data_IF_999125202449
#
_entry.id   IF_999125202449
#
_cell.length_a   1.000
_cell.length_b   1.000
_cell.length_c   1.000
_cell.angle_alpha   90.00
_cell.angle_beta   90.00
_cell.angle_gamma   90.00
#
_symmetry.space_group_name_H-M   'P 1'
#
loop_
_entity.id
_entity.type
_entity.pdbx_description
1 polymer ?
#
# COMPACT_ATOMS: atom_id res chain seq x y z
N UNK A 1 -9.44 -1.12 20.87
CA UNK A 1 -10.56 -0.94 19.90
C UNK A 1 -10.40 -1.13 18.63
N UNK A 2 -10.98 -1.95 17.92
CA UNK A 2 -10.86 -2.30 16.47
C UNK A 2 -11.91 -1.79 16.03
N UNK A 3 -11.96 -0.77 14.93
CA UNK A 3 -13.03 -0.20 14.29
C UNK A 3 -12.98 -0.72 12.88
N UNK A 4 -14.11 -0.84 12.03
CA UNK A 4 -14.79 -1.17 10.77
C UNK A 4 -15.09 0.07 10.01
N UNK A 5 -14.48 -0.02 8.88
CA UNK A 5 -15.41 0.92 7.60
C UNK A 5 -16.99 0.52 7.55
N UNK A 6 -17.43 1.91 7.62
CA UNK A 6 -19.22 1.65 7.61
C UNK A 6 -19.31 1.29 6.39
N UNK A 7 -20.18 0.23 5.98
CA UNK A 7 -20.90 -0.05 4.56
C UNK A 7 -22.03 -0.34 4.44
N UNK A 8 -22.70 -0.67 3.24
CA UNK A 8 -24.10 -0.38 2.82
C UNK A 8 -24.90 -1.52 3.35
N UNK A 9 -24.74 -2.79 3.76
CA UNK A 9 -24.58 -3.85 4.55
C UNK A 9 -24.89 -3.97 5.97
N UNK A 10 -23.84 -3.14 6.62
CA UNK A 10 -23.80 -2.59 8.28
C UNK A 10 -25.55 -1.52 8.20
N UNK A 11 -25.31 -0.52 7.74
CA UNK A 11 -26.84 0.17 7.37
C UNK A 11 -27.68 -0.68 6.98
N UNK A 12 -28.18 -1.61 6.44
CA UNK A 12 -28.98 -2.60 5.99
C UNK A 12 -29.85 -3.09 7.42
N UNK A 13 -28.27 -3.65 8.10
CA UNK A 13 -28.76 -4.26 9.11
C UNK A 13 -29.28 -3.46 10.39
N UNK A 14 -28.57 -2.14 10.30
CA UNK A 14 -28.85 -1.39 11.62
C UNK A 14 -30.63 -0.82 11.19
N UNK A 15 -31.12 -0.22 10.27
CA UNK A 15 -32.10 -0.45 9.71
C UNK A 15 -33.47 -1.01 9.92
N UNK A 16 -32.65 -2.03 9.78
CA UNK A 16 -33.80 -3.24 9.88
C UNK A 16 -33.54 -3.36 11.24
N UNK A 17 -32.79 -3.20 11.97
CA UNK A 17 -33.07 -3.44 13.45
C UNK A 17 -33.69 -2.45 14.12
N UNK A 18 -33.68 -1.40 13.45
CA UNK A 18 -34.91 -0.07 14.17
C UNK A 18 -36.50 -0.38 13.70
N UNK A 19 -36.65 -0.64 12.19
CA UNK A 19 -37.79 -0.65 12.28
C UNK A 19 -38.69 -1.97 12.76
N UNK A 20 -37.94 -3.08 13.10
CA UNK A 20 -38.37 -4.22 14.36
C UNK A 20 -38.65 -4.04 15.43
N UNK A 21 -37.50 -3.12 16.13
CA UNK A 21 -37.50 -2.68 17.27
C UNK A 21 -39.15 -1.29 17.56
N UNK A 22 -39.14 -1.06 16.82
CA UNK A 22 -40.62 -0.27 16.10
C UNK A 22 -41.63 -0.46 15.91
N UNK A 23 -41.84 -1.67 15.18
CA UNK A 23 -43.04 -2.43 14.79
C UNK A 23 -43.19 -3.55 15.94
N UNK A 24 -42.51 -3.90 16.96
CA UNK A 24 -42.43 -5.08 17.51
C UNK A 24 -43.04 -4.91 19.29
N UNK A 25 -44.17 -5.02 19.87
CA UNK A 25 -45.00 -5.14 20.74
C UNK A 25 -43.83 -5.83 22.05
N UNK A 26 -42.86 -5.08 21.70
CA UNK A 26 -41.33 -6.68 22.43
C UNK A 26 -40.72 -5.07 23.56
N UNK A 27 -41.37 -3.45 23.73
CA UNK A 27 -40.91 -2.81 24.35
C UNK A 27 -40.80 -3.22 25.76
N UNK A 28 -41.65 -4.52 26.26
CA UNK A 28 -41.64 -4.16 27.42
C UNK A 28 -40.67 -6.04 27.91
N UNK A 29 -39.62 -6.26 27.77
CA UNK A 29 -38.72 -6.75 28.41
C UNK A 29 -37.33 -7.15 27.89
N UNK A 30 -37.05 -5.70 27.50
CA UNK A 30 -35.74 -5.22 27.25
C UNK A 30 -34.71 -5.50 28.10
N UNK A 31 -33.27 -5.55 28.16
CA UNK A 31 -31.98 -5.89 29.25
C UNK A 31 -32.11 -4.10 29.01
N UNK A 32 -30.93 -3.89 30.31
CA UNK A 32 -30.57 -2.42 29.78
C UNK A 32 -29.62 -1.76 29.44
N UNK A 33 -29.00 -3.12 28.91
CA UNK A 33 -27.78 -3.26 27.49
C UNK A 33 -28.27 -3.21 26.57
N UNK A 34 -29.64 -3.69 26.25
CA UNK A 34 -30.07 -3.82 24.79
C UNK A 34 -30.62 -2.05 24.41
N UNK A 35 -30.64 -1.59 25.61
CA UNK A 35 -31.77 -0.48 25.30
C UNK A 35 -30.31 0.72 25.24
N UNK A 36 -29.36 0.69 25.74
CA UNK A 36 -28.09 1.17 25.23
C UNK A 36 -27.42 1.22 24.02
N UNK A 37 -27.74 0.00 23.58
CA UNK A 37 -27.05 -0.62 22.17
C UNK A 37 -27.93 0.30 20.96
N UNK A 38 -29.37 0.38 21.55
CA UNK A 38 -30.87 0.98 20.58
C UNK A 38 -30.08 2.18 19.97
N UNK A 39 -30.31 3.10 21.21
CA UNK A 39 -29.47 4.34 21.65
C UNK A 39 -28.08 4.68 20.97
N UNK A 40 -27.02 3.86 20.74
CA UNK A 40 -25.81 3.75 20.18
C UNK A 40 -25.84 3.68 18.83
N UNK A 41 -27.10 2.58 18.05
CA UNK A 41 -27.09 2.66 16.77
C UNK A 41 -28.26 3.91 16.58
N UNK A 42 -28.88 4.17 16.77
CA UNK A 42 -30.06 5.42 16.75
C UNK A 42 -28.71 6.99 16.75
N UNK A 43 -27.78 7.23 17.43
CA UNK A 43 -27.50 8.24 17.49
C UNK A 43 -26.12 8.08 16.45
N UNK A 44 -25.87 7.17 15.86
CA UNK A 44 -25.18 7.01 14.70
C UNK A 44 -25.98 6.65 13.26
N UNK A 45 -27.02 6.56 13.28
CA UNK A 45 -27.93 6.86 12.43
C UNK A 45 -28.61 8.30 11.76
N UNK A 46 -28.40 9.12 12.94
CA UNK A 46 -28.71 10.59 13.31
C UNK A 46 -27.86 11.39 12.36
N UNK A 47 -26.32 11.14 12.55
CA UNK A 47 -25.30 11.48 11.87
C UNK A 47 -25.55 11.72 10.18
N UNK A 48 -25.49 12.80 9.65
CA UNK A 48 -25.79 13.85 8.11
C UNK A 48 -25.15 13.01 7.22
N UNK A 49 -23.77 13.12 7.56
CA UNK A 49 -22.72 12.62 6.63
C UNK A 49 -22.42 10.83 6.86
N UNK A 50 -23.10 10.23 7.38
CA UNK A 50 -23.01 8.84 8.08
C UNK A 50 -21.54 8.50 9.27
N UNK A 51 -21.59 7.25 9.47
CA UNK A 51 -20.10 7.57 10.57
C UNK A 51 -19.32 6.59 9.64
N UNK A 52 -18.22 7.47 9.79
CA UNK A 52 -17.00 6.64 9.21
C UNK A 52 -16.30 5.46 9.18
N UNK A 53 -16.14 5.13 10.87
CA UNK A 53 -16.01 4.06 11.42
C UNK A 53 -17.18 3.53 12.42
N UNK A 54 -17.49 2.03 12.52
CA UNK A 54 -17.68 1.04 13.74
C UNK A 54 -17.46 0.17 14.41
N UNK A 55 -17.31 0.30 15.76
CA UNK A 55 -16.83 -0.36 16.85
C UNK A 55 -17.05 -1.83 16.67
N UNK A 56 -16.32 -3.03 16.54
CA UNK A 56 -16.87 -4.71 16.29
C UNK A 56 -17.36 -5.09 17.18
N UNK A 57 -17.72 -4.67 18.91
CA UNK A 57 -18.16 -5.33 19.46
C UNK A 57 -20.17 -4.57 19.81
N UNK A 58 -20.05 -3.44 18.90
CA UNK A 58 -21.21 -2.83 18.70
C UNK A 58 -22.01 -4.27 17.31
N UNK A 59 -21.40 -4.68 16.65
CA UNK A 59 -21.46 -4.98 15.52
C UNK A 59 -22.20 -6.78 16.01
N UNK A 60 -21.64 -7.24 17.12
CA UNK A 60 -21.63 -8.44 17.42
C UNK A 60 -22.83 -7.96 18.28
N UNK A 61 -23.30 -7.35 19.15
CA UNK A 61 -24.72 -6.81 20.15
C UNK A 61 -26.16 -6.69 19.32
N UNK A 62 -25.45 -5.66 18.25
CA UNK A 62 -26.62 -5.88 17.09
C UNK A 62 -27.33 -7.13 16.15
N UNK A 63 -25.75 -7.68 15.87
CA UNK A 63 -25.97 -9.58 15.21
C UNK A 63 -26.95 -10.21 16.61
N UNK A 64 -26.57 -9.63 17.52
CA UNK A 64 -27.03 -10.82 18.50
C UNK A 64 -28.73 -10.50 18.97
N UNK A 65 -29.20 -9.18 18.71
CA UNK A 65 -30.50 -8.85 19.07
C UNK A 65 -31.55 -9.10 17.64
N UNK A 66 -30.72 -9.28 16.59
CA UNK A 66 -31.45 -9.38 15.34
C UNK A 66 -31.64 -10.51 15.17
N UNK A 67 -31.02 -11.30 15.82
CA UNK A 67 -31.25 -13.55 15.99
C UNK A 67 -32.23 -13.49 17.10
N UNK A 68 -32.19 -12.03 17.95
CA UNK A 68 -33.13 -13.34 18.89
C UNK A 68 -34.37 -12.47 18.09
N UNK A 69 -34.21 -11.67 18.48
CA UNK A 69 -35.71 -11.35 17.04
C UNK A 69 -36.36 -11.94 16.29
N UNK A 70 -35.71 -12.68 15.39
CA UNK A 70 -35.51 -13.81 14.05
C UNK A 70 -35.79 -15.18 15.07
N UNK A 71 -35.70 -15.63 16.23
CA UNK A 71 -35.62 -16.67 17.12
C UNK A 71 -37.15 -16.32 17.55
N UNK A 72 -37.39 -15.34 18.13
CA UNK A 72 -39.02 -14.97 18.63
C UNK A 72 -40.41 -14.77 17.48
N UNK A 73 -39.98 -14.43 16.52
CA UNK A 73 -40.84 -14.26 15.22
C UNK A 73 -41.10 -16.06 14.55
N UNK A 74 -40.42 -16.63 14.98
CA UNK A 74 -40.63 -18.31 14.64
C UNK A 74 -41.77 -18.68 15.24
N UNK A 75 -41.81 -18.45 16.77
CA UNK A 75 -42.87 -19.67 17.80
C UNK A 75 -44.09 -18.98 17.51
N UNK A 76 -44.47 -17.61 16.76
CA UNK A 76 -45.87 -17.24 16.53
C UNK A 76 -46.27 -17.26 15.47
N UNK A 77 -46.36 -18.86 14.98
CA UNK A 77 -46.96 -19.25 13.60
C UNK A 77 -48.19 -19.73 14.13
N UNK A 78 -49.14 -19.13 14.24
CA UNK A 78 -50.75 -19.62 13.63
C UNK A 78 -51.25 -17.90 13.45
N UNK A 79 -51.76 -18.18 12.12
CA UNK A 79 -52.37 -17.42 11.64
C UNK A 79 -51.75 -16.25 10.40
N UNK A 80 -51.82 -16.88 8.58
CA UNK A 80 -52.31 -15.86 8.02
C UNK A 80 -51.65 -15.09 6.95
N UNK A 81 -51.14 -15.60 6.04
CA UNK A 81 -51.22 -14.97 4.45
C UNK A 81 -51.11 -13.43 4.00
N UNK A 82 -50.14 -13.08 4.41
CA UNK A 82 -49.91 -12.21 2.60
C UNK A 82 -48.64 -12.59 1.72
N UNK A 83 -48.56 -12.83 0.89
CA UNK A 83 -47.91 -12.84 -0.17
C UNK A 83 -47.27 -12.14 -0.66
N UNK A 84 -45.68 -11.58 0.23
CA UNK A 84 -44.57 -11.12 -0.34
C UNK A 84 -43.45 -12.04 -0.31
N UNK A 85 -42.94 -12.09 -1.05
CA UNK A 85 -41.68 -13.19 -1.73
C UNK A 85 -40.63 -13.12 -0.35
N UNK A 86 -40.76 -13.58 0.92
CA UNK A 86 -39.79 -13.56 1.97
C UNK A 86 -38.52 -14.72 1.52
N UNK A 87 -37.41 -14.18 1.30
CA UNK A 87 -36.35 -15.09 0.53
C UNK A 87 -35.98 -15.93 1.76
N UNK A 88 -35.50 -17.17 1.73
CA UNK A 88 -34.70 -18.02 2.79
C UNK A 88 -33.26 -17.42 3.17
N UNK A 89 -33.03 -16.54 2.67
CA UNK A 89 -31.71 -15.76 2.41
C UNK A 89 -31.80 -14.88 3.81
N UNK A 90 -32.73 -14.22 4.48
CA UNK A 90 -33.03 -13.09 5.45
C UNK A 90 -32.80 -13.53 6.57
N UNK A 91 -32.67 -14.66 6.97
CA UNK A 91 -31.65 -15.10 8.52
C UNK A 91 -30.37 -15.40 8.36
N UNK A 92 -29.81 -15.34 7.15
CA UNK A 92 -28.59 -16.03 6.65
C UNK A 92 -27.39 -15.03 6.32
N UNK A 93 -28.49 -13.50 6.66
CA UNK A 93 -27.92 -12.10 6.22
C UNK A 93 -27.55 -11.56 7.73
N UNK A 94 -28.48 -11.99 8.78
CA UNK A 94 -28.58 -11.32 10.04
C UNK A 94 -27.08 -11.98 10.94
N UNK A 95 -25.95 -12.75 10.53
CA UNK A 95 -24.82 -13.25 10.92
C UNK A 95 -24.19 -12.52 11.06
N UNK A 96 -22.99 -11.97 12.34
CA UNK A 96 -21.90 -10.98 12.15
C UNK A 96 -20.84 -11.46 11.09
N UNK A 97 -20.97 -12.99 10.92
CA UNK A 97 -20.03 -12.89 9.36
C UNK A 97 -20.20 -12.52 8.43
N UNK A 98 -21.67 -12.14 7.41
CA UNK A 98 -22.25 -11.86 6.41
C UNK A 98 -22.25 -10.30 6.86
N UNK A 99 -22.43 -9.75 7.77
CA UNK A 99 -22.41 -8.29 8.11
C UNK A 99 -21.10 -7.56 7.91
N UNK A 100 -20.38 -8.51 8.37
CA UNK A 100 -18.67 -8.07 8.51
C UNK A 100 -18.32 -7.68 6.71
N UNK A 101 -18.69 -9.00 6.07
CA UNK A 101 -17.84 -9.36 4.26
C UNK A 101 -18.44 -8.07 4.26
N UNK A 102 -17.19 -7.62 3.30
CA UNK A 102 -16.85 -6.55 2.90
C UNK A 102 -16.45 -5.13 3.77
N UNK A 103 -16.45 -5.28 5.22
CA UNK A 103 -15.67 -3.91 5.85
C UNK A 103 -14.51 -4.24 5.42
N UNK A 104 -13.27 -3.81 5.23
CA UNK A 104 -11.39 -3.17 5.79
C UNK A 104 -11.59 -2.26 7.44
N UNK A 105 -10.57 -2.72 7.95
CA UNK A 105 -10.19 -2.40 9.35
C UNK A 105 -10.22 -0.41 9.23
N UNK A 106 -10.67 -0.06 9.78
CA UNK A 106 -10.42 1.39 9.58
C UNK A 106 -9.18 1.86 10.20
N UNK A 107 -8.35 2.23 9.19
CA UNK A 107 -7.28 2.83 9.73
C UNK A 107 -7.60 4.55 9.23
N UNK A 108 -7.11 5.62 10.92
CA UNK A 108 -7.34 6.62 10.88
C UNK A 108 -6.09 7.36 9.53
N UNK A 109 -6.79 8.42 9.23
CA UNK A 109 -6.06 9.19 8.34
C UNK A 109 -4.82 9.45 9.58
N UNK A 110 -3.69 9.29 9.03
CA UNK A 110 -2.34 9.57 9.84
C UNK A 110 -2.38 11.37 10.04
N UNK A 111 -2.23 12.06 10.94
CA UNK A 111 -2.44 13.37 10.67
C UNK A 111 -1.26 13.95 10.13
N UNK A 112 -1.60 15.41 9.03
CA UNK A 112 -0.65 15.82 8.09
C UNK A 112 0.63 16.06 9.42
N UNK A 113 1.96 15.69 9.05
CA UNK A 113 2.99 15.49 9.60
C UNK A 113 3.07 17.51 9.74
N UNK A 114 3.09 17.82 10.88
CA UNK A 114 3.44 19.58 10.98
C UNK A 114 4.73 19.66 10.38
N UNK A 115 5.20 20.24 9.36
CA UNK A 115 6.61 20.57 8.88
C UNK A 115 7.96 21.69 9.76
N UNK A 116 8.59 20.49 9.92
CA UNK A 116 9.90 21.23 11.15
C UNK A 116 10.02 22.49 10.15
N UNK A 117 10.45 23.28 11.38
CA UNK A 117 10.90 24.48 10.11
C UNK A 117 12.80 24.32 9.85
N UNK A 118 13.31 23.29 10.24
CA UNK A 118 14.58 22.80 10.07
C UNK A 118 14.30 22.23 8.27
N UNK A 119 13.31 21.44 8.02
CA UNK A 119 13.03 21.00 6.58
C UNK A 119 12.64 21.98 5.95
N UNK A 120 11.82 23.37 6.02
CA UNK A 120 11.52 24.19 5.15
C UNK A 120 12.59 25.18 4.91
N UNK A 121 13.74 25.08 5.84
CA UNK A 121 15.14 26.01 5.03
C UNK A 121 15.79 24.60 4.43
N UNK A 122 15.78 23.63 4.64
CA UNK A 122 16.93 22.00 4.00
C UNK A 122 15.89 22.87 2.13
N UNK A 123 14.37 22.50 2.49
CA UNK A 123 13.82 23.40 1.14
C UNK A 123 14.01 24.03 0.39
N UNK A 124 14.36 25.65 1.22
CA UNK A 124 14.55 26.39 0.37
C UNK A 124 15.68 26.68 0.08
N UNK A 125 17.38 25.81 0.55
CA UNK A 125 18.25 25.63 -0.03
C UNK A 125 18.58 24.66 -0.82
N UNK A 126 17.72 23.60 -1.04
CA UNK A 126 17.37 22.80 -2.30
C UNK A 126 17.16 23.88 -3.36
N UNK A 127 15.60 24.45 -3.11
CA UNK A 127 15.79 25.41 -4.90
C UNK A 127 16.00 26.59 -4.60
N UNK A 128 16.79 27.34 -3.93
CA UNK A 128 17.79 28.03 -4.21
C UNK A 128 19.42 27.54 -5.12
N UNK A 129 19.31 26.37 -4.59
CA UNK A 129 20.55 25.48 -5.43
C UNK A 129 20.11 24.89 -6.94
N UNK A 130 18.97 24.49 -7.21
CA UNK A 130 18.15 24.25 -8.43
C UNK A 130 17.97 25.32 -8.90
N UNK A 131 17.37 26.85 -8.66
CA UNK A 131 17.42 28.02 -9.56
C UNK A 131 19.09 28.31 -10.14
N UNK A 132 19.62 28.78 -9.23
CA UNK A 132 21.10 28.28 -9.51
C UNK A 132 21.64 27.46 -10.86
N UNK A 133 21.71 26.47 -10.28
CA UNK A 133 21.70 25.44 -11.91
C UNK A 133 21.18 25.72 -12.85
N UNK A 134 19.57 25.80 -13.18
CA UNK A 134 18.57 26.52 -14.00
C UNK A 134 19.43 27.93 -14.57
N UNK A 135 20.10 28.56 -13.70
CA UNK A 135 20.26 30.01 -14.33
C UNK A 135 21.82 29.40 -14.94
N UNK A 136 22.21 29.17 -14.20
CA UNK A 136 23.90 28.24 -15.05
C UNK A 136 23.39 27.80 -16.13
N UNK A 137 22.50 26.87 -16.68
CA UNK A 137 22.08 26.10 -17.64
C UNK A 137 21.60 27.47 -19.17
N UNK A 138 21.15 28.30 -18.77
CA UNK A 138 20.57 28.98 -19.56
C UNK A 138 21.39 29.98 -19.90
N UNK A 139 22.72 30.68 -18.73
CA UNK A 139 23.18 31.50 -19.51
C UNK A 139 24.70 30.57 -20.12
N UNK A 140 24.81 29.36 -19.69
CA UNK A 140 26.14 28.56 -20.45
C UNK A 140 25.67 28.71 -21.87
N UNK A 141 25.12 28.27 -22.96
CA UNK A 141 24.59 28.72 -24.34
C UNK A 141 25.10 30.55 -24.72
N UNK A 142 25.08 30.98 -24.03
CA UNK A 142 25.50 32.68 -24.47
C UNK A 142 26.86 33.26 -24.24
N UNK A 143 27.89 32.42 -23.51
CA UNK A 143 29.07 32.69 -22.76
C UNK A 143 29.61 32.03 -23.96
N UNK A 144 30.69 32.94 -24.41
CA UNK A 144 31.44 31.62 -25.35
C UNK A 144 33.10 31.80 -23.81
N UNK A 145 33.04 32.46 -23.12
CA UNK A 145 34.19 32.62 -22.41
C UNK A 145 33.55 31.53 -20.94
N UNK A 146 32.52 30.79 -20.79
CA UNK A 146 32.87 29.97 -19.72
C UNK A 146 33.28 28.64 -20.25
N UNK A 147 34.20 28.40 -20.58
CA UNK A 147 34.92 27.23 -21.08
C UNK A 147 35.27 26.29 -19.80
N UNK A 148 34.92 27.27 -18.91
CA UNK A 148 35.08 26.53 -17.02
C UNK A 148 33.95 25.49 -17.03
N UNK A 149 32.81 25.94 -17.69
CA UNK A 149 31.39 25.00 -17.41
C UNK A 149 31.35 23.85 -18.24
N UNK A 150 32.23 23.52 -19.44
CA UNK A 150 32.26 22.25 -20.29
C UNK A 150 33.30 21.33 -18.89
N UNK A 151 33.97 21.77 -18.31
CA UNK A 151 35.25 21.03 -17.36
C UNK A 151 34.03 20.56 -16.01
N UNK A 152 33.25 21.52 -15.92
CA UNK A 152 32.12 21.26 -14.81
C UNK A 152 31.14 20.34 -15.45
N UNK A 153 30.62 20.57 -16.64
CA UNK A 153 29.67 19.70 -17.35
C UNK A 153 30.39 18.24 -17.59
N UNK A 154 31.29 17.81 -18.06
CA UNK A 154 32.29 17.34 -18.04
C UNK A 154 32.58 16.22 -17.13
N UNK A 155 33.10 17.18 -15.61
CA UNK A 155 33.16 16.36 -14.16
C UNK A 155 31.98 15.89 -13.85
N UNK A 156 31.03 16.34 -13.96
CA UNK A 156 29.20 15.52 -13.71
C UNK A 156 29.10 14.35 -14.81
N UNK A 157 29.51 14.42 -16.04
CA UNK A 157 29.50 13.34 -16.17
C UNK A 157 30.24 12.22 -16.22
N UNK A 158 31.94 12.29 -15.90
CA UNK A 158 32.69 11.42 -14.95
C UNK A 158 31.85 10.91 -13.82
N UNK A 159 31.40 12.42 -13.19
CA UNK A 159 30.84 11.75 -12.08
C UNK A 159 29.68 11.31 -11.93
N UNK A 160 29.01 11.03 -12.97
CA UNK A 160 27.83 9.88 -12.92
C UNK A 160 28.11 8.82 -14.03
N UNK A 161 29.45 8.64 -15.05
CA UNK A 161 29.93 7.28 -15.47
C UNK A 161 30.46 6.94 -14.25
N UNK A 162 31.05 7.12 -13.53
CA UNK A 162 31.87 6.99 -12.14
C UNK A 162 30.75 5.91 -10.91
N UNK A 163 29.39 6.61 -10.99
CA UNK A 163 28.89 6.08 -10.15
C UNK A 163 28.27 4.92 -10.91
N UNK A 164 27.70 4.63 -12.16
CA UNK A 164 27.12 3.42 -12.58
C UNK A 164 29.10 2.65 -12.91
N UNK A 165 29.57 2.96 -12.62
CA UNK A 165 30.90 1.68 -12.68
C UNK A 165 31.25 1.13 -11.13
N UNK A 166 30.74 2.16 -10.61
CA UNK A 166 30.84 1.59 -8.87
C UNK A 166 29.30 1.31 -8.97
N UNK A 167 28.19 0.86 -9.10
CA UNK A 167 27.39 -0.01 -9.37
C UNK A 167 27.93 -1.04 -9.71
N UNK A 168 28.40 -1.49 -10.90
CA UNK A 168 28.60 -2.82 -11.62
C UNK A 168 29.59 -3.31 -10.54
N UNK A 169 31.05 -2.48 -10.32
CA UNK A 169 31.91 -3.21 -9.37
C UNK A 169 31.34 -3.74 -8.08
N UNK A 170 30.23 -3.12 -7.49
CA UNK A 170 30.07 -3.57 -6.06
C UNK A 170 29.13 -4.95 -6.20
N UNK A 171 28.43 -5.44 -7.30
CA UNK A 171 28.08 -6.61 -8.34
C UNK A 171 28.96 -7.48 -8.40
N UNK A 172 30.03 -6.78 -8.54
CA UNK A 172 31.23 -8.02 -8.81
C UNK A 172 31.68 -8.37 -7.83
N UNK A 173 32.14 -7.97 -6.90
CA UNK A 173 32.92 -7.77 -5.60
C UNK A 173 31.34 -8.57 -4.75
N UNK A 174 30.64 -8.41 -5.29
CA UNK A 174 29.32 -9.59 -4.18
C UNK A 174 29.49 -11.26 -5.03
N UNK A 175 29.55 -11.07 -6.11
CA UNK A 175 29.37 -12.30 -6.36
C UNK A 175 30.90 -13.14 -6.35
N UNK A 176 31.83 -12.32 -6.30
CA UNK A 176 33.24 -12.94 -6.15
C UNK A 176 33.29 -13.30 -4.28
N UNK A 177 32.69 -12.75 -3.52
CA UNK A 177 32.61 -13.30 -2.25
C UNK A 177 31.82 -14.10 -1.98
N UNK A 178 30.63 -14.21 -2.60
CA UNK A 178 29.95 -15.46 -2.10
C UNK A 178 30.08 -16.46 -3.35
N UNK A 179 31.11 -16.37 -3.71
CA UNK A 179 31.78 -17.77 -4.93
C UNK A 179 32.49 -18.26 -3.74
N UNK A 180 33.81 -17.32 -3.29
CA UNK A 180 34.81 -17.60 -2.40
C UNK A 180 34.15 -18.61 -1.23
N UNK A 181 33.42 -17.78 -0.19
CA UNK A 181 32.75 -19.08 0.40
C UNK A 181 31.96 -19.98 0.58
N UNK A 182 31.14 -19.81 -1.09
CA UNK A 182 30.86 -21.60 -0.95
C UNK A 182 31.82 -22.44 -1.52
N UNK A 183 32.70 -21.91 -2.16
CA UNK A 183 34.02 -23.19 -2.74
C UNK A 183 35.05 -23.44 -1.28
N UNK A 184 35.30 -22.10 -0.06
CA UNK A 184 35.92 -22.55 0.86
C UNK A 184 34.93 -23.74 1.93
N UNK A 185 33.44 -23.35 2.10
CA UNK A 185 32.33 -24.43 2.39
C UNK A 185 32.52 -25.73 2.20
N UNK A 186 32.48 -25.87 0.56
CA UNK A 186 32.22 -27.02 0.41
C UNK A 186 33.81 -27.83 0.03
N UNK A 187 34.32 -27.21 0.03
CA UNK A 187 35.65 -27.37 0.16
C UNK A 187 36.04 -28.19 1.92
N UNK A 188 35.96 -27.18 2.64
CA UNK A 188 35.70 -28.15 4.10
C UNK A 188 34.58 -29.42 4.22
N UNK A 189 33.59 -29.29 3.80
CA UNK A 189 32.94 -29.99 4.40
C UNK A 189 32.88 -31.48 3.52
N UNK A 190 33.33 -31.42 2.26
CA UNK A 190 33.93 -32.57 1.33
C UNK A 190 35.48 -33.04 1.99
N UNK A 191 35.96 -32.45 2.84
CA UNK A 191 36.93 -32.85 3.57
C UNK A 191 36.80 -33.93 4.46
N UNK A 192 35.20 -34.01 4.88
CA UNK A 192 34.36 -35.50 5.77
C UNK A 192 33.79 -36.40 4.87
N UNK A 193 34.18 -35.92 3.81
CA UNK A 193 33.41 -36.94 2.92
C UNK A 193 34.09 -37.80 2.25
N UNK A 194 35.72 -37.85 1.77
CA UNK A 194 36.41 -38.26 0.80
C UNK A 194 37.79 -37.78 1.37
N UNK A 195 38.84 -38.54 1.43
CA UNK A 195 40.30 -38.37 1.45
C UNK A 195 40.88 -37.82 0.28
N UNK A 196 40.90 -38.16 -0.56
CA UNK A 196 40.97 -37.51 -2.19
C UNK A 196 41.05 -36.24 -2.26
N UNK A 197 42.10 -35.15 -2.26
CA UNK A 197 42.69 -34.01 -2.57
C UNK A 197 41.56 -33.18 -4.07
N UNK A 198 41.51 -34.43 -5.02
CA UNK A 198 41.15 -34.06 -6.39
C UNK A 198 39.82 -33.78 -6.53
N UNK A 199 39.14 -34.60 -5.88
CA UNK A 199 37.66 -35.06 -5.45
C UNK A 199 36.65 -34.02 -4.49
N UNK A 200 37.47 -33.64 -3.55
CA UNK A 200 37.67 -32.78 -2.92
C UNK A 200 37.30 -30.83 -3.82
N UNK A 201 38.53 -30.66 -4.24
CA UNK A 201 38.29 -29.38 -4.92
C UNK A 201 37.41 -29.88 -6.11
N UNK A 202 37.18 -30.77 -6.91
CA UNK A 202 36.17 -30.97 -8.36
C UNK A 202 34.60 -30.67 -7.37
N UNK A 203 33.98 -30.79 -5.99
CA UNK A 203 32.82 -30.84 -5.23
C UNK A 203 32.91 -29.12 -5.26
N UNK A 204 33.59 -28.80 -4.47
CA UNK A 204 34.24 -27.17 -4.22
C UNK A 204 34.15 -26.60 -5.86
N UNK A 205 34.38 -26.49 -6.43
CA UNK A 205 34.32 -26.08 -8.03
C UNK A 205 32.85 -26.38 -8.68
N UNK A 206 32.21 -27.44 -8.25
CA UNK A 206 30.88 -27.81 -8.54
C UNK A 206 29.45 -26.80 -7.71
N UNK A 207 30.09 -26.28 -6.53
CA UNK A 207 29.37 -25.82 -5.76
C UNK A 207 29.64 -24.50 -6.19
N UNK A 208 30.57 -24.27 -6.43
CA UNK A 208 30.98 -22.28 -7.07
C UNK A 208 30.45 -22.19 -8.49
N UNK A 209 30.78 -22.73 -9.16
CA UNK A 209 29.49 -23.06 -10.41
C UNK A 209 28.00 -22.71 -10.18
N UNK A 210 27.20 -23.58 -9.29
CA UNK A 210 26.27 -22.89 -9.34
C UNK A 210 25.92 -21.77 -8.21
N UNK A 211 26.45 -21.36 -7.49
CA UNK A 211 26.31 -20.36 -6.75
C UNK A 211 26.28 -18.99 -7.83
N UNK A 212 27.57 -18.83 -8.52
CA UNK A 212 27.55 -18.08 -9.62
C UNK A 212 26.41 -17.85 -10.94
N UNK A 213 25.83 -18.82 -11.21
CA UNK A 213 24.86 -18.95 -11.82
C UNK A 213 23.70 -18.36 -11.37
N UNK A 214 23.39 -19.05 -9.75
CA UNK A 214 22.09 -18.58 -9.53
C UNK A 214 22.37 -16.81 -9.09
N UNK A 215 23.40 -16.29 -9.01
CA UNK A 215 23.85 -15.06 -8.48
C UNK A 215 23.52 -14.22 -10.33
N UNK A 216 23.55 -15.36 -11.61
CA UNK A 216 23.96 -14.49 -12.37
C UNK A 216 22.42 -14.36 -13.10
N UNK A 217 21.20 -15.39 -12.44
CA UNK A 217 20.41 -15.13 -13.08
C UNK A 217 19.45 -14.54 -12.11
N UNK A 218 19.89 -14.39 -10.86
CA UNK A 218 19.07 -13.31 -10.09
C UNK A 218 19.37 -12.00 -10.73
N UNK A 219 20.75 -11.68 -10.79
CA UNK A 219 20.76 -10.90 -11.51
C UNK A 219 20.01 -10.18 -12.73
N UNK A 220 19.95 -11.42 -13.85
CA UNK A 220 18.66 -10.79 -15.01
C UNK A 220 17.79 -11.07 -14.68
N UNK A 221 17.22 -11.56 -13.95
CA UNK A 221 15.53 -11.27 -13.21
C UNK A 221 15.55 -9.92 -12.73
N UNK A 222 16.16 -9.63 -11.68
CA UNK A 222 16.40 -7.75 -11.07
C UNK A 222 16.10 -6.94 -12.21
N UNK A 223 17.53 -6.81 -13.71
CA UNK A 223 17.27 -5.80 -14.68
C UNK A 223 15.86 -6.05 -15.43
N UNK A 224 15.29 -7.43 -15.56
CA UNK A 224 14.16 -7.53 -16.26
C UNK A 224 12.98 -6.83 -15.45
N UNK A 225 12.56 -7.22 -14.18
CA UNK A 225 11.62 -6.15 -13.53
C UNK A 225 12.19 -4.84 -13.72
N UNK A 226 13.19 -4.47 -13.60
CA UNK A 226 13.81 -2.77 -13.73
C UNK A 226 13.44 -2.33 -14.79
N UNK A 227 13.34 -3.33 -16.06
CA UNK A 227 13.02 -2.24 -17.82
C UNK A 227 11.32 -2.72 -17.84
N UNK A 228 10.69 -3.44 -17.09
CA UNK A 228 9.16 -3.80 -16.93
C UNK A 228 8.53 -2.52 -16.37
N UNK A 229 9.52 -2.31 -15.03
CA UNK A 229 8.96 -1.09 -14.18
C UNK A 229 8.44 0.27 -15.01
N UNK A 230 8.96 0.55 -16.50
CA UNK A 230 8.34 2.00 -16.42
C UNK A 230 7.28 2.22 -17.73
N UNK A 231 6.73 0.88 -17.46
CA UNK A 231 5.53 1.17 -18.06
C UNK A 231 4.09 1.44 -16.96
N UNK A 232 4.05 0.63 -15.84
CA UNK A 232 3.13 0.98 -14.92
C UNK A 232 3.42 2.80 -14.64
N UNK A 233 4.52 3.07 -14.46
CA UNK A 233 4.64 4.42 -13.99
C UNK A 233 4.09 5.61 -15.04
N UNK A 234 4.24 5.30 -16.42
CA UNK A 234 3.55 5.89 -17.79
C UNK A 234 1.88 6.04 -17.75
N UNK A 235 1.31 4.92 -17.13
CA UNK A 235 -0.39 4.67 -16.90
C UNK A 235 -0.21 5.02 -16.05
N UNK A 236 0.61 5.36 -14.92
CA UNK A 236 -0.47 6.02 -13.71
C UNK A 236 -0.13 7.54 -13.62
N UNK A 237 0.76 8.48 -14.51
CA UNK A 237 0.95 9.65 -15.16
C UNK A 237 -0.34 10.12 -15.62
N UNK A 238 -0.57 9.31 -16.50
CA UNK A 238 -1.77 9.27 -17.14
C UNK A 238 -3.47 9.60 -16.84
N UNK A 239 -3.11 8.93 -15.61
CA UNK A 239 -4.64 9.07 -14.73
C UNK A 239 -4.35 10.07 -13.68
N UNK A 240 -3.70 10.79 -13.68
CA UNK A 240 -3.13 11.80 -12.40
C UNK A 240 -4.11 13.55 -12.94
N UNK A 241 -4.60 14.22 -12.19
CA UNK A 241 -5.86 15.10 -12.34
C UNK A 241 -4.64 16.22 -13.05
N UNK A 242 -4.95 17.24 -13.84
CA UNK A 242 -4.00 17.65 -14.86
C UNK A 242 -3.56 19.13 -13.73
N UNK A 243 -3.68 19.37 -12.59
CA UNK A 243 -3.33 20.36 -11.99
C UNK A 243 -1.82 19.25 -11.19
N UNK A 244 -1.92 18.30 -10.94
CA UNK A 244 -0.69 17.78 -10.25
C UNK A 244 0.63 17.64 -11.92
N UNK A 245 0.56 18.02 -12.84
CA UNK A 245 1.23 18.15 -13.75
C UNK A 245 1.94 19.34 -14.21
N UNK A 246 3.04 19.88 -13.20
CA UNK A 246 3.99 20.69 -13.52
C UNK A 246 4.34 20.88 -15.14
N UNK A 247 3.71 21.48 -15.84
CA UNK A 247 3.56 21.67 -17.78
C UNK A 247 4.97 22.70 -17.53
N UNK A 248 6.10 22.52 -17.71
CA UNK A 248 6.95 23.85 -18.20
C UNK A 248 6.62 24.19 -19.18
N UNK A 249 5.62 24.86 -19.84
CA UNK A 249 5.52 25.87 -20.89
C UNK A 249 6.56 27.18 -21.31
N UNK A 250 7.56 26.38 -22.01
CA UNK A 250 8.51 26.92 -22.77
C UNK A 250 7.26 28.23 -23.25
N UNK A 251 7.31 29.88 -22.79
CA UNK A 251 6.69 31.05 -23.70
C UNK A 251 7.96 31.41 -24.73
N UNK A 252 8.22 30.37 -25.79
CA UNK A 252 8.80 31.63 -26.64
C UNK A 252 7.97 32.60 -27.51
N UNK A 253 7.45 33.60 -26.84
CA UNK A 253 6.65 35.07 -28.00
C UNK A 253 7.22 35.79 -28.48
N UNK A 254 7.60 35.15 -29.59
CA UNK A 254 8.14 36.33 -30.56
C UNK A 254 7.41 37.41 -30.94
N UNK A 255 8.22 38.77 -31.03
CA UNK A 255 7.76 40.17 -31.43
C UNK A 255 8.93 40.58 -31.62
N UNK A 256 8.37 40.57 -33.28
CA UNK A 256 8.63 41.56 -34.16
C UNK A 256 8.30 42.71 -34.18
N UNK A 257 9.00 43.36 -34.08
CA UNK A 257 8.83 45.15 -34.86
C UNK A 257 9.67 46.02 -34.48
#
# INVERSE_FOLDING_TARGET
>A
MVNLQWTPRLEKAFKKLQTKSRSSSVALSLNPLETRTLKEVDSILEKPNGPECVDVDLIKRVSALLLKYSSSASNNGGGECSKESVDSNDTSEDWVHVMIKGSSVYVPKPAPKERSPELDRIMEGIKAQLAEKEYQRMISSIDPNANGNLIASSIKQDLKEMKDIKAHMIGIVNVLYTGVAVFTAVFMISAHFTDDLGKRVLLAFLGFVLIVACEAYLYSRHTSDVTAAPRKKKEIMSKLPYDAVVTTKSSIKEKRS
#
